data_IF_626446745841
#
_entry.id   IF_626446745841
#
_cell.length_a   1.000
_cell.length_b   1.000
_cell.length_c   1.000
_cell.angle_alpha   90.00
_cell.angle_beta   90.00
_cell.angle_gamma   90.00
#
_symmetry.space_group_name_H-M   'P 1'
#
loop_
_entity.id
_entity.type
_entity.pdbx_description
1 polymer ?
#
# COMPACT_ATOMS: atom_id res chain seq x y z
N UNK A 1 -6.79 -4.42 9.69
CA UNK A 1 -8.20 -3.87 10.85
C UNK A 1 -8.93 -3.81 9.29
N UNK A 2 -9.62 -5.26 8.92
CA UNK A 2 -10.83 -5.46 8.43
C UNK A 2 -12.28 -5.64 9.48
N UNK A 3 -11.57 -5.85 10.27
CA UNK A 3 -12.78 -5.94 11.40
C UNK A 3 -13.71 -4.86 12.24
N UNK A 4 -12.39 -4.20 12.24
CA UNK A 4 -12.62 -2.07 12.50
C UNK A 4 -13.48 -1.81 11.16
N UNK A 5 -12.68 -1.79 10.36
CA UNK A 5 -13.86 -1.36 8.75
C UNK A 5 -15.25 -1.84 8.80
N UNK A 6 -15.12 -3.11 9.41
CA UNK A 6 -16.68 -3.34 8.77
C UNK A 6 -17.05 -2.86 9.70
N UNK A 7 -17.16 -2.60 10.88
CA UNK A 7 -17.74 -2.26 12.05
C UNK A 7 -18.32 -0.78 11.64
N UNK A 8 -17.20 0.31 11.74
CA UNK A 8 -17.45 1.56 10.93
C UNK A 8 -17.79 1.81 9.71
N UNK A 9 -17.52 0.82 8.98
CA UNK A 9 -18.49 0.78 7.63
C UNK A 9 -19.87 0.75 7.95
N UNK A 10 -20.32 0.04 8.22
CA UNK A 10 -21.95 -0.53 8.57
C UNK A 10 -22.58 1.21 9.14
N UNK A 11 -21.75 1.34 9.27
CA UNK A 11 -22.35 3.08 9.89
C UNK A 11 -21.85 4.38 8.51
N UNK A 12 -20.93 4.56 8.41
CA UNK A 12 -20.76 5.25 7.35
C UNK A 12 -20.51 4.77 5.95
N UNK A 13 -20.83 3.82 5.27
CA UNK A 13 -20.65 3.63 4.17
C UNK A 13 -20.93 4.17 2.68
N UNK A 14 -22.13 4.69 3.07
CA UNK A 14 -22.44 5.96 1.97
C UNK A 14 -22.07 6.90 2.01
N UNK A 15 -21.00 7.64 2.67
CA UNK A 15 -20.16 8.63 2.72
C UNK A 15 -18.83 8.61 2.16
N UNK A 16 -18.06 6.97 2.83
CA UNK A 16 -17.24 6.71 2.35
C UNK A 16 -16.50 6.54 1.35
N UNK A 17 -17.70 5.60 0.09
CA UNK A 17 -17.19 5.04 -1.06
C UNK A 17 -17.49 6.23 -2.20
N UNK A 18 -18.23 7.38 -1.45
CA UNK A 18 -17.78 9.06 -2.72
C UNK A 18 -16.54 9.51 -2.75
N UNK A 19 -15.69 9.39 -1.38
CA UNK A 19 -14.72 10.00 -1.34
C UNK A 19 -13.27 8.69 -0.91
N UNK A 20 -13.67 7.59 -1.40
CA UNK A 20 -12.44 6.46 -1.18
C UNK A 20 -11.59 6.83 -2.03
N UNK A 21 -12.32 6.59 -3.75
CA UNK A 21 -11.24 7.18 -4.92
C UNK A 21 -9.99 8.40 -5.14
N UNK A 22 -10.81 9.20 -4.45
CA UNK A 22 -9.85 10.74 -4.37
C UNK A 22 -8.77 10.96 -3.01
N UNK A 23 -9.25 10.17 -2.33
CA UNK A 23 -8.28 9.99 -1.12
C UNK A 23 -7.08 8.68 -1.12
N UNK A 24 -7.61 7.61 -1.98
CA UNK A 24 -7.08 6.91 -2.97
C UNK A 24 -5.53 7.72 -3.77
N UNK A 25 -6.77 8.01 -4.86
CA UNK A 25 -5.00 8.56 -5.72
C UNK A 25 -4.69 9.65 -4.91
N UNK A 26 -4.53 10.60 -4.14
CA UNK A 26 -4.21 11.45 -3.59
C UNK A 26 -2.81 10.81 -2.82
N UNK A 27 -3.22 10.21 -1.84
CA UNK A 27 -2.70 8.94 -0.90
C UNK A 27 -1.05 8.27 -2.09
N UNK A 28 -1.51 7.79 -3.01
CA UNK A 28 -1.10 6.89 -3.97
C UNK A 28 -0.14 7.74 -5.06
N UNK A 29 -0.52 8.75 -5.36
CA UNK A 29 0.17 9.44 -6.14
C UNK A 29 0.98 10.15 -5.47
N UNK A 30 0.97 11.13 -4.35
CA UNK A 30 1.98 11.37 -3.91
C UNK A 30 3.21 10.00 -3.33
N UNK A 31 2.96 9.37 -2.78
CA UNK A 31 3.73 8.18 -2.43
C UNK A 31 4.37 7.62 -3.48
N UNK A 32 3.80 7.11 -4.91
CA UNK A 32 4.20 6.95 -6.31
C UNK A 32 4.94 8.33 -6.76
N UNK A 33 4.85 9.07 -7.06
CA UNK A 33 5.59 10.17 -7.02
C UNK A 33 6.84 10.54 -6.74
N UNK A 34 6.72 9.88 -4.93
CA UNK A 34 7.95 10.59 -4.60
C UNK A 34 8.79 8.98 -4.30
N UNK A 35 8.32 8.11 -4.20
CA UNK A 35 9.11 6.66 -4.93
C UNK A 35 9.70 7.04 -6.05
N UNK A 36 9.22 7.69 -6.96
CA UNK A 36 9.54 7.59 -8.30
C UNK A 36 10.66 8.79 -8.06
N UNK A 37 10.64 9.91 -7.51
CA UNK A 37 11.79 10.46 -7.85
C UNK A 37 12.90 10.20 -7.01
N UNK A 38 12.59 9.77 -5.60
CA UNK A 38 13.78 9.01 -5.09
C UNK A 38 14.63 7.95 -5.91
N UNK A 39 13.87 7.06 -6.56
CA UNK A 39 14.40 6.43 -7.47
C UNK A 39 15.24 7.37 -8.51
N UNK A 40 14.92 8.02 -8.71
CA UNK A 40 15.76 9.00 -9.94
C UNK A 40 17.02 9.20 -9.14
N UNK A 41 17.08 10.20 -8.18
CA UNK A 41 17.77 10.64 -7.21
C UNK A 41 19.29 9.23 -6.75
N UNK A 42 18.81 7.92 -6.46
CA UNK A 42 19.38 6.89 -6.03
C UNK A 42 19.94 6.48 -7.35
N UNK A 43 19.43 6.62 -8.64
CA UNK A 43 20.13 6.18 -9.88
C UNK A 43 21.31 7.18 -10.31
N UNK A 44 21.10 8.40 -9.97
CA UNK A 44 22.45 9.21 -10.04
C UNK A 44 23.49 9.41 -9.14
N UNK A 45 22.87 9.38 -7.52
CA UNK A 45 24.11 9.34 -6.50
C UNK A 45 24.34 8.03 -5.83
N UNK A 46 24.48 6.69 -6.28
CA UNK A 46 24.69 5.67 -5.07
C UNK A 46 24.94 5.73 -3.82
N UNK A 47 25.84 6.73 -3.49
CA UNK A 47 26.91 6.78 -2.60
C UNK A 47 25.43 7.07 -1.13
N UNK A 48 25.04 8.03 -1.30
CA UNK A 48 23.75 8.19 -0.19
C UNK A 48 22.57 7.40 -0.23
N UNK A 49 22.28 6.26 -0.64
CA UNK A 49 21.76 5.69 -0.62
C UNK A 49 21.61 4.86 0.78
N UNK A 50 22.92 4.40 1.29
CA UNK A 50 23.67 3.61 1.89
C UNK A 50 23.11 4.16 3.53
N UNK A 51 23.17 5.57 3.60
CA UNK A 51 22.62 6.10 4.85
C UNK A 51 21.18 6.31 4.82
N UNK A 52 20.46 6.32 3.92
CA UNK A 52 18.59 6.40 3.61
C UNK A 52 18.46 5.35 3.75
N UNK A 53 18.73 3.97 4.05
CA UNK A 53 18.34 2.55 4.26
C UNK A 53 17.96 2.27 6.41
N UNK A 54 18.38 3.40 7.06
CA UNK A 54 17.29 3.93 8.19
C UNK A 54 16.16 3.68 8.27
N UNK A 55 15.16 2.49 8.39
CA UNK A 55 14.14 2.46 8.61
C UNK A 55 13.74 2.86 9.89
N UNK A 56 13.78 4.28 9.82
CA UNK A 56 13.09 5.27 10.99
C UNK A 56 11.72 4.41 11.51
N UNK A 57 11.41 4.90 12.92
CA UNK A 57 10.24 4.41 13.37
C UNK A 57 9.34 5.27 12.94
N UNK A 58 9.65 6.52 12.78
CA UNK A 58 8.32 7.55 12.44
C UNK A 58 8.03 7.31 10.85
N UNK A 59 8.64 6.58 10.19
CA UNK A 59 8.95 6.00 8.56
C UNK A 59 7.75 4.37 8.60
N UNK A 60 8.03 3.85 9.55
CA UNK A 60 7.70 2.74 9.79
C UNK A 60 5.80 2.80 10.03
N UNK A 61 5.66 3.65 11.39
CA UNK A 61 4.70 4.23 12.08
C UNK A 61 3.56 4.68 10.79
N UNK A 62 3.75 5.82 9.95
CA UNK A 62 3.49 6.38 8.47
C UNK A 62 2.91 5.65 7.47
N UNK A 63 3.82 4.39 7.14
CA UNK A 63 3.87 3.23 6.31
C UNK A 63 2.42 2.65 6.82
N UNK A 64 2.45 1.96 8.00
CA UNK A 64 1.70 1.42 8.96
C UNK A 64 0.66 1.86 9.03
N UNK A 65 0.26 3.25 9.10
CA UNK A 65 -1.43 3.87 8.92
C UNK A 65 -1.90 4.25 7.49
N UNK A 66 -0.82 4.31 6.70
CA UNK A 66 -1.31 4.15 5.26
C UNK A 66 -1.34 3.41 4.83
N UNK A 67 -1.06 2.26 5.01
CA UNK A 67 -1.50 0.53 4.56
C UNK A 67 -2.80 0.22 5.64
N UNK A 68 -3.08 0.97 6.79
CA UNK A 68 -4.34 0.90 7.43
C UNK A 68 -5.87 0.71 7.00
N UNK A 69 -5.45 2.60 6.25
CA UNK A 69 -6.70 3.34 5.76
C UNK A 69 -6.51 1.96 4.39
N UNK A 70 -6.33 1.72 3.91
CA UNK A 70 -5.96 0.89 2.39
C UNK A 70 -7.05 -0.30 2.72
N UNK A 71 -6.63 -0.37 3.92
CA UNK A 71 -7.32 -2.05 4.30
C UNK A 71 -8.59 -1.36 5.04
N UNK A 72 -8.79 -0.70 5.32
CA UNK A 72 -10.32 -0.04 5.80
C UNK A 72 -11.15 0.04 4.94
N UNK A 73 -10.81 0.56 3.82
CA UNK A 73 -11.30 0.90 2.40
C UNK A 73 -12.24 -0.40 1.82
N UNK A 74 -11.53 -1.73 1.42
CA UNK A 74 -11.65 -2.74 1.42
C UNK A 74 -12.52 -3.60 2.68
N UNK A 75 -12.18 -3.19 3.78
CA UNK A 75 -12.90 -3.02 5.01
C UNK A 75 -14.26 -3.32 4.67
N UNK A 76 -14.77 -1.44 4.49
CA UNK A 76 -15.98 -1.14 4.29
C UNK A 76 -16.79 -1.91 2.62
N UNK A 77 -15.85 -2.24 2.15
CA UNK A 77 -16.71 -2.47 0.51
C UNK A 77 -17.18 -3.99 0.83
N UNK A 78 -16.48 -4.54 1.58
CA UNK A 78 -17.27 -5.84 2.13
C UNK A 78 -18.43 -6.21 2.82
N UNK A 79 -18.07 -5.05 3.37
CA UNK A 79 -19.76 -4.30 4.65
C UNK A 79 -20.64 -4.28 3.48
N UNK A 80 -20.76 -3.38 2.19
CA UNK A 80 -21.45 -3.75 1.36
C UNK A 80 -22.38 -4.57 0.50
N UNK A 81 -20.96 -5.76 0.58
CA UNK A 81 -21.38 -6.92 -0.39
C UNK A 81 -22.21 -7.77 0.85
N UNK A 82 -22.46 -7.88 2.01
CA UNK A 82 -22.91 -8.37 3.32
C UNK A 82 -22.36 -9.94 3.06
N UNK A 83 -20.51 -9.76 2.94
CA UNK A 83 -20.02 -10.86 3.07
C UNK A 83 -19.73 -11.51 4.57
N UNK A 84 -19.25 -12.45 4.56
CA UNK A 84 -19.01 -13.09 5.50
C UNK A 84 -17.52 -12.57 6.42
N UNK A 85 -17.25 -11.77 7.01
CA UNK A 85 -16.20 -11.07 7.20
C UNK A 85 -15.55 -11.79 7.62
N UNK A 86 -15.64 -12.57 8.71
CA UNK A 86 -14.64 -13.89 9.41
C UNK A 86 -13.78 -14.55 8.29
N UNK A 87 -14.49 -15.26 7.16
CA UNK A 87 -13.95 -15.75 6.41
C UNK A 87 -13.16 -15.08 5.22
N UNK A 88 -13.38 -13.90 4.85
CA UNK A 88 -12.77 -12.74 4.34
C UNK A 88 -11.27 -12.63 4.80
N UNK A 89 -11.37 -12.04 6.03
CA UNK A 89 -10.54 -12.00 7.34
C UNK A 89 -9.24 -12.97 7.10
N UNK A 90 -9.76 -14.17 6.97
CA UNK A 90 -8.55 -15.26 7.63
C UNK A 90 -8.06 -15.89 6.40
N UNK A 91 -8.63 -15.78 4.97
CA UNK A 91 -8.22 -15.50 3.82
C UNK A 91 -7.35 -14.21 3.21
N UNK A 92 -7.36 -13.19 3.52
CA UNK A 92 -6.39 -12.25 3.38
C UNK A 92 -5.35 -12.93 4.26
N UNK A 93 -5.62 -12.90 5.39
CA UNK A 93 -4.38 -13.63 6.23
C UNK A 93 -3.34 -14.42 6.17
N UNK A 94 -3.89 -15.81 5.34
CA UNK A 94 -2.97 -16.95 5.14
C UNK A 94 -2.27 -16.29 3.62
N UNK A 95 -3.41 -15.81 3.13
CA UNK A 95 -2.75 -15.49 1.78
C UNK A 95 -1.78 -14.10 1.46
N UNK A 96 -1.47 -13.24 3.01
CA UNK A 96 -0.64 -11.88 3.08
C UNK A 96 0.53 -12.99 3.62
N UNK A 97 0.38 -13.68 5.06
CA UNK A 97 2.13 -14.41 5.03
C UNK A 97 2.75 -15.11 4.17
N UNK A 98 1.41 -16.01 2.87
CA UNK A 98 2.59 -16.73 2.05
C UNK A 98 2.93 -15.74 1.22
N UNK A 99 2.48 -14.49 0.77
CA UNK A 99 2.85 -13.37 0.08
C UNK A 99 4.61 -12.93 0.59
N UNK A 100 3.90 -12.57 1.42
CA UNK A 100 4.87 -11.54 2.00
C UNK A 100 6.44 -12.84 2.63
N UNK A 101 6.07 -13.88 2.89
CA UNK A 101 7.01 -14.70 2.70
C UNK A 101 7.84 -15.25 1.72
N UNK A 102 7.36 -14.98 0.76
CA UNK A 102 8.15 -15.58 -0.60
C UNK A 102 8.47 -13.84 -1.38
N UNK A 103 7.95 -13.02 -1.10
CA UNK A 103 8.53 -11.96 -1.21
C UNK A 103 9.66 -11.40 -0.55
N UNK A 104 10.24 -11.91 0.63
CA UNK A 104 10.99 -11.27 1.49
C UNK A 104 12.46 -12.16 1.24
N UNK A 105 11.71 -13.59 0.58
CA UNK A 105 13.50 -14.55 0.43
C UNK A 105 13.21 -13.59 -0.99
N UNK A 106 12.80 -13.42 -2.06
CA UNK A 106 13.22 -12.69 -3.48
C UNK A 106 13.53 -11.75 -3.49
N UNK A 107 12.98 -10.79 -2.48
CA UNK A 107 13.65 -9.29 -2.13
C UNK A 107 15.17 -9.43 -1.78
N UNK A 108 15.32 -10.77 -0.59
CA UNK A 108 16.74 -10.11 -0.20
C UNK A 108 17.82 -10.91 -1.40
N UNK A 109 17.28 -11.84 -2.20
CA UNK A 109 18.15 -12.36 -3.51
C UNK A 109 18.37 -10.92 -4.53
N UNK A 110 17.13 -10.33 -4.75
CA UNK A 110 17.08 -9.56 -5.81
C UNK A 110 17.14 -7.86 -5.15
N UNK A 111 17.53 -7.95 -4.12
CA UNK A 111 17.13 -6.22 -3.75
C UNK A 111 18.61 -5.40 -4.09
N UNK A 112 19.69 -5.96 -3.84
CA UNK A 112 20.66 -5.33 -3.97
C UNK A 112 20.94 -4.65 -5.60
N UNK A 113 20.28 -5.66 -6.55
CA UNK A 113 20.51 -5.43 -7.73
C UNK A 113 19.27 -4.72 -8.42
N UNK A 114 18.32 -4.40 -8.04
CA UNK A 114 16.89 -3.70 -8.16
C UNK A 114 17.09 -2.55 -7.25
N UNK A 115 17.42 -2.36 -6.63
CA UNK A 115 17.54 -0.85 -5.57
C UNK A 115 16.29 0.15 -6.36
N UNK A 116 17.24 1.46 -7.30
CA UNK A 116 16.64 1.91 -7.68
C UNK A 116 15.50 1.56 -8.51
N UNK A 117 15.94 0.61 -9.59
CA UNK A 117 14.64 0.33 -10.66
C UNK A 117 13.35 -0.21 -10.00
N UNK A 118 13.25 -0.66 -9.01
CA UNK A 118 12.38 -1.56 -8.41
C UNK A 118 11.53 0.12 -7.41
N UNK A 119 12.34 0.77 -6.71
CA UNK A 119 11.59 1.87 -6.86
C UNK A 119 10.82 3.01 -7.69
N UNK A 120 11.54 3.06 -9.01
CA UNK A 120 11.01 3.66 -9.91
C UNK A 120 9.88 2.96 -10.54
N UNK A 121 9.90 1.40 -10.85
CA UNK A 121 8.71 0.36 -11.42
C UNK A 121 7.64 0.61 -10.15
N UNK A 122 7.71 0.38 -8.80
CA UNK A 122 6.58 0.29 -7.78
C UNK A 122 5.91 1.93 -7.75
N UNK A 123 6.76 2.88 -7.83
CA UNK A 123 6.63 4.05 -7.60
C UNK A 123 5.52 4.48 -9.38
N UNK A 124 5.51 4.03 -10.44
CA UNK A 124 5.36 3.68 -10.97
C UNK A 124 3.43 3.41 -11.34
N UNK A 125 3.82 1.60 -10.63
CA UNK A 125 2.64 1.08 -10.85
C UNK A 125 1.67 2.03 -9.27
N UNK A 126 2.28 2.26 -8.62
CA UNK A 126 1.47 3.06 -7.40
C UNK A 126 0.61 4.26 -8.27
N UNK A 127 1.31 4.99 -9.03
CA UNK A 127 0.19 5.91 -9.73
C UNK A 127 -0.48 5.63 -10.36
N UNK A 128 -0.06 4.45 -11.35
CA UNK A 128 -1.60 3.78 -12.11
C UNK A 128 -2.45 3.61 -11.65
N UNK A 129 -2.50 2.70 -10.28
CA UNK A 129 -3.07 1.86 -9.48
C UNK A 129 -4.33 3.26 -9.11
N UNK A 130 -3.51 4.21 -8.50
CA UNK A 130 -4.23 5.40 -8.31
C UNK A 130 -5.22 6.36 -9.42
N UNK A 131 -4.41 6.58 -10.55
CA UNK A 131 -5.37 6.42 -11.69
C UNK A 131 -6.60 5.86 -11.64
N UNK A 132 -6.46 4.65 -11.73
CA UNK A 132 -7.24 3.34 -11.72
C UNK A 132 -8.45 3.54 -11.09
N UNK A 133 -8.16 4.20 -9.60
CA UNK A 133 -9.02 3.99 -8.53
C UNK A 133 -10.10 5.27 -8.97
N UNK A 134 -10.06 6.24 -9.65
CA UNK A 134 -10.89 7.25 -10.27
C UNK A 134 -11.77 6.59 -11.11
N UNK A 135 -11.43 5.80 -11.90
CA UNK A 135 -12.45 5.88 -12.97
C UNK A 135 -13.05 4.43 -13.24
N UNK A 136 -12.80 3.70 -12.26
CA UNK A 136 -13.71 2.73 -11.48
C UNK A 136 -14.41 3.26 -10.18
#
# INVERSE_FOLDING_TARGET
MPLIGNFAGSLFASFISRYAGIVILLILGVIGGKMIKEGFEHRKEPQKVAMRKKLSLGILIFQAIATSIDAFAVGVGFSAMQVNIVQAVVLIAIVTIILTTIAIIIGRKFGDILGSSAEILGGAILVIIGIKAIIA
#
